data_IF_475466396435
#
_entry.id   IF_475466396435
#
_cell.length_a   1.000
_cell.length_b   1.000
_cell.length_c   1.000
_cell.angle_alpha   90.00
_cell.angle_beta   90.00
_cell.angle_gamma   90.00
#
_symmetry.space_group_name_H-M   'P 1'
#
loop_
_entity.id
_entity.type
_entity.pdbx_description
1 polymer ?
#
# COMPACT_ATOMS: atom_id res chain seq x y z
N UNK A 1 -9.45 3.82 -11.24
CA UNK A 1 -8.93 3.68 -9.92
C UNK A 1 -8.42 1.97 -10.04
N UNK A 2 -7.23 1.81 -8.98
CA UNK A 2 -6.34 1.08 -8.79
C UNK A 2 -7.15 -0.19 -7.74
N UNK A 3 -7.80 0.72 -7.05
CA UNK A 3 -8.12 0.12 -6.07
C UNK A 3 -9.24 -0.79 -6.22
N UNK A 4 -10.00 -0.25 -7.17
CA UNK A 4 -11.23 -0.96 -7.33
C UNK A 4 -10.63 -2.48 -8.43
N UNK A 5 -9.93 -2.07 -9.41
CA UNK A 5 -9.22 -3.33 -10.24
C UNK A 5 -8.56 -4.51 -9.77
N UNK A 6 -7.92 -3.91 -8.40
CA UNK A 6 -7.54 -5.18 -7.40
C UNK A 6 -8.51 -6.05 -6.71
N UNK A 7 -9.53 -5.00 -6.28
CA UNK A 7 -10.56 -6.03 -5.78
C UNK A 7 -11.74 -6.50 -6.33
N UNK A 8 -11.77 -6.02 -7.67
CA UNK A 8 -12.04 -6.95 -8.71
C UNK A 8 -11.81 -8.44 -9.35
N UNK A 9 -9.88 -8.17 -9.49
CA UNK A 9 -9.15 -9.52 -9.60
C UNK A 9 -8.96 -10.81 -8.18
N UNK A 10 -9.32 -9.89 -6.92
CA UNK A 10 -9.36 -10.32 -5.60
C UNK A 10 -10.61 -11.60 -5.81
N UNK A 11 -11.83 -10.79 -6.05
CA UNK A 11 -12.67 -11.64 -6.12
C UNK A 11 -12.57 -13.13 -7.18
N UNK A 12 -12.35 -12.70 -8.20
CA UNK A 12 -12.32 -13.18 -9.74
C UNK A 12 -11.30 -14.53 -9.09
N UNK A 13 -10.06 -14.01 -8.67
CA UNK A 13 -9.36 -15.22 -8.33
C UNK A 13 -9.53 -16.31 -6.84
N UNK A 14 -10.65 -15.79 -5.93
CA UNK A 14 -11.11 -16.28 -4.60
C UNK A 14 -12.21 -17.36 -5.55
N UNK A 15 -13.22 -16.70 -6.50
CA UNK A 15 -13.93 -17.87 -6.90
C UNK A 15 -13.64 -18.46 -8.09
N UNK A 16 -12.21 -17.93 -8.59
CA UNK A 16 -11.60 -19.50 -9.11
C UNK A 16 -11.02 -20.32 -8.38
N UNK A 17 -10.87 -20.55 -6.99
CA UNK A 17 -10.11 -21.12 -5.80
C UNK A 17 -8.74 -20.78 -6.24
N UNK A 18 -7.92 -19.63 -6.10
CA UNK A 18 -6.70 -19.09 -6.21
C UNK A 18 -6.37 -17.93 -4.90
N UNK A 19 -6.51 -18.63 -3.96
CA UNK A 19 -6.92 -17.97 -2.61
C UNK A 19 -5.47 -17.80 -2.39
N UNK A 20 -4.53 -18.27 -3.04
CA UNK A 20 -3.22 -16.69 -2.61
C UNK A 20 -2.84 -15.91 -3.24
N UNK A 21 -3.14 -16.19 -4.77
CA UNK A 21 -3.83 -14.86 -5.48
C UNK A 21 -4.41 -13.52 -5.39
N UNK A 22 -5.99 -14.39 -4.55
CA UNK A 22 -6.64 -13.63 -4.20
C UNK A 22 -6.39 -12.87 -3.16
N UNK A 23 -5.93 -13.02 -1.85
CA UNK A 23 -5.14 -12.54 -0.96
C UNK A 23 -4.00 -11.57 -1.40
N UNK A 24 -3.21 -11.71 -2.15
CA UNK A 24 -2.01 -10.79 -2.98
C UNK A 24 -3.14 -9.55 -3.60
N UNK A 25 -3.96 -9.66 -4.42
CA UNK A 25 -5.01 -8.64 -4.65
C UNK A 25 -5.45 -7.91 -3.68
N UNK A 26 -5.63 -8.69 -2.45
CA UNK A 26 -6.61 -7.98 -1.35
C UNK A 26 -5.55 -6.91 -1.00
N UNK A 27 -4.10 -7.08 -0.23
CA UNK A 27 -2.84 -6.60 -0.27
C UNK A 27 -2.79 -5.78 -0.87
N UNK A 28 -2.88 -5.58 -2.25
CA UNK A 28 -2.37 -4.44 -3.24
C UNK A 28 -3.81 -3.30 -3.71
N UNK A 29 -5.12 -4.20 -3.29
CA UNK A 29 -5.85 -3.08 -2.96
C UNK A 29 -5.89 -2.17 -1.93
N UNK A 30 -5.75 -3.00 -0.76
CA UNK A 30 -5.65 -1.68 0.73
C UNK A 30 -4.20 -0.77 0.32
N UNK A 31 -3.36 -1.51 -0.19
CA UNK A 31 -1.68 -0.07 -0.35
C UNK A 31 -2.08 0.82 -1.39
N UNK A 32 -3.06 0.47 -2.28
CA UNK A 32 -3.50 1.01 -3.43
C UNK A 32 -5.00 2.46 -3.14
N UNK A 33 -5.40 2.31 -1.92
CA UNK A 33 -6.30 3.06 -1.56
C UNK A 33 -5.87 3.43 -0.38
N UNK A 34 -4.69 3.15 0.27
CA UNK A 34 -3.85 3.89 1.53
C UNK A 34 -2.94 5.43 0.58
N UNK A 35 -3.01 4.50 -0.61
CA UNK A 35 -2.16 5.86 -1.73
C UNK A 35 -2.94 6.86 -2.07
N UNK A 36 -4.07 6.20 -2.47
CA UNK A 36 -5.13 7.22 -2.91
C UNK A 36 -5.82 7.97 -1.55
N UNK A 37 -5.64 7.81 -1.07
CA UNK A 37 -6.08 8.73 0.11
C UNK A 37 -4.83 9.65 0.96
N UNK A 38 -3.44 9.27 0.25
CA UNK A 38 -2.36 9.62 1.34
C UNK A 38 -1.86 11.15 0.90
N UNK A 39 -2.49 11.97 1.66
CA UNK A 39 -2.53 13.76 1.08
C UNK A 39 -1.14 14.01 1.00
N UNK A 40 0.02 13.41 1.68
CA UNK A 40 1.67 13.83 1.31
C UNK A 40 2.61 12.91 2.35
N UNK A 41 3.49 12.04 2.24
CA UNK A 41 4.30 10.80 2.76
C UNK A 41 4.96 11.68 4.22
N UNK A 42 5.17 10.78 4.98
CA UNK A 42 5.88 11.30 5.89
C UNK A 42 7.34 12.41 5.76
N UNK A 43 8.13 12.00 5.42
CA UNK A 43 9.38 12.87 4.80
C UNK A 43 8.55 14.15 4.41
N UNK A 44 7.62 14.12 3.43
CA UNK A 44 7.07 15.70 3.55
C UNK A 44 6.67 16.34 5.08
N UNK A 45 5.88 15.75 5.70
CA UNK A 45 5.45 16.16 7.29
C UNK A 45 6.55 16.59 8.37
N UNK A 46 8.10 15.99 8.45
CA UNK A 46 9.11 16.22 9.30
C UNK A 46 9.90 16.95 8.66
N UNK A 47 10.23 17.68 9.53
CA UNK A 47 11.31 18.75 9.73
C UNK A 47 12.88 17.68 9.13
N UNK A 48 13.55 18.54 8.43
CA UNK A 48 14.84 18.04 7.81
C UNK A 48 15.59 17.40 8.93
N UNK A 49 15.70 18.26 9.75
CA UNK A 49 16.68 17.45 11.08
C UNK A 49 16.01 16.11 11.88
N UNK A 50 14.89 16.03 11.59
CA UNK A 50 14.12 14.51 12.54
C UNK A 50 14.73 13.80 11.35
N UNK A 51 14.38 13.82 10.07
CA UNK A 51 14.83 13.38 9.22
C UNK A 51 16.43 12.83 8.84
N UNK A 52 17.34 13.37 9.48
CA UNK A 52 18.67 13.02 9.19
C UNK A 52 18.91 12.28 10.61
N UNK A 53 18.36 12.59 11.86
CA UNK A 53 17.74 11.81 13.03
C UNK A 53 17.76 10.39 12.71
N UNK A 54 16.79 10.19 11.55
CA UNK A 54 15.99 9.06 11.82
C UNK A 54 17.16 8.69 10.72
N UNK A 55 17.95 8.91 9.43
CA UNK A 55 18.70 8.33 8.70
C UNK A 55 20.37 7.47 9.76
N UNK A 56 20.46 8.16 10.63
CA UNK A 56 21.38 8.47 11.72
C UNK A 56 21.28 6.70 12.58
N UNK A 57 19.87 6.92 12.30
CA UNK A 57 19.63 5.50 13.50
C UNK A 57 19.79 4.06 12.70
N UNK A 58 19.93 4.03 11.56
CA UNK A 58 19.67 2.55 10.61
C UNK A 58 20.70 2.29 10.06
N UNK A 59 21.89 3.68 10.08
CA UNK A 59 23.06 3.29 9.73
C UNK A 59 24.20 2.99 10.87
#
# INVERSE_FOLDING_TARGET
MLTIEYCARAIIRHLNGDLKLSKEYEKRAVEAYHREQCICSIEEMIPGSTKEKLYKLVN
#
